data_IF_248832191513
#
_entry.id   IF_248832191513
#
_cell.length_a   1.000
_cell.length_b   1.000
_cell.length_c   1.000
_cell.angle_alpha   90.00
_cell.angle_beta   90.00
_cell.angle_gamma   90.00
#
_symmetry.space_group_name_H-M   'P 1'
#
loop_
_entity.id
_entity.type
_entity.pdbx_description
1 polymer ?
#
# COMPACT_ATOMS: atom_id res chain seq x y z
N UNK A 1 4.94 -11.46 5.19
CA UNK A 1 4.54 -10.96 3.78
C UNK A 1 5.52 -10.47 2.96
N UNK A 2 6.08 -10.90 1.95
CA UNK A 2 7.51 -10.66 1.00
C UNK A 2 6.33 -9.42 -0.11
N UNK A 3 6.67 -8.37 0.35
CA UNK A 3 6.22 -7.60 -1.22
C UNK A 3 7.40 -7.25 -2.03
N UNK A 4 8.04 -8.34 -2.14
CA UNK A 4 9.31 -8.47 -3.25
C UNK A 4 9.00 -7.90 -4.46
N UNK A 5 9.39 -6.99 -5.38
CA UNK A 5 9.31 -6.63 -6.41
C UNK A 5 8.42 -5.90 -7.67
N UNK A 6 6.90 -5.95 -7.24
CA UNK A 6 6.09 -5.39 -8.57
C UNK A 6 5.50 -3.76 -7.67
N UNK A 7 6.60 -2.86 -7.05
CA UNK A 7 5.90 -1.89 -6.83
C UNK A 7 6.06 -0.72 -8.18
N UNK A 8 4.76 -0.02 -8.06
CA UNK A 8 4.55 0.44 -9.49
C UNK A 8 4.50 2.26 -9.10
N UNK A 9 4.81 3.08 -9.42
CA UNK A 9 4.27 4.39 -9.09
C UNK A 9 2.87 5.24 -9.89
N UNK A 10 2.28 5.56 -9.42
CA UNK A 10 0.93 5.81 -10.19
C UNK A 10 0.32 6.92 -9.95
N UNK A 11 0.34 7.88 -11.08
CA UNK A 11 -0.62 9.25 -10.45
C UNK A 11 -1.85 9.59 -11.06
N UNK A 12 -1.96 10.85 -9.83
CA UNK A 12 -3.55 10.61 -9.55
C UNK A 12 -4.43 10.89 -10.43
N UNK A 13 -3.83 11.50 -11.59
CA UNK A 13 -5.03 11.16 -13.45
C UNK A 13 -4.58 9.89 -13.62
N UNK A 14 -3.83 9.15 -13.88
CA UNK A 14 -3.65 7.77 -13.90
C UNK A 14 -5.01 6.69 -13.40
N UNK A 15 -4.54 7.19 -11.66
CA UNK A 15 -5.70 6.05 -10.95
C UNK A 15 -6.99 6.78 -11.09
N UNK A 16 -7.03 8.00 -11.43
CA UNK A 16 -8.80 8.30 -11.68
C UNK A 16 -9.33 7.65 -13.19
N UNK A 17 -8.48 8.09 -14.08
CA UNK A 17 -8.45 7.13 -15.18
C UNK A 17 -8.73 5.09 -14.30
N UNK A 18 -8.15 4.65 -14.05
CA UNK A 18 -8.17 3.70 -13.84
C UNK A 18 -9.78 3.15 -12.89
N UNK A 19 -9.48 4.03 -11.95
CA UNK A 19 -11.25 4.12 -11.02
C UNK A 19 -12.17 4.47 -11.72
N UNK A 20 -12.28 4.99 -12.75
CA UNK A 20 -13.26 5.64 -13.88
C UNK A 20 -13.58 4.07 -15.37
N UNK A 21 -12.56 3.49 -14.90
CA UNK A 21 -12.52 2.19 -15.92
C UNK A 21 -12.82 0.86 -15.47
N UNK A 22 -12.89 0.82 -14.10
CA UNK A 22 -13.07 0.05 -13.14
C UNK A 22 -11.58 -0.80 -13.34
N UNK A 23 -10.88 -0.60 -13.26
CA UNK A 23 -9.65 -1.88 -13.28
C UNK A 23 -8.76 -1.48 -12.19
N UNK A 24 -9.25 -0.86 -11.37
CA UNK A 24 -9.02 -1.02 -9.61
C UNK A 24 -9.55 -2.16 -9.05
N UNK A 25 -8.48 -2.56 -8.36
CA UNK A 25 -9.35 -4.34 -7.60
C UNK A 25 -9.54 -3.62 -6.37
N UNK A 26 -8.41 -2.94 -5.74
CA UNK A 26 -8.81 -2.46 -4.07
C UNK A 26 -7.77 -1.25 -4.27
N UNK A 27 -8.35 -0.62 -3.31
CA UNK A 27 -7.33 0.73 -2.93
C UNK A 27 -7.10 0.09 -1.05
N UNK A 28 -5.52 0.33 -0.98
CA UNK A 28 -5.01 -0.12 0.39
C UNK A 28 -4.53 1.08 0.74
N UNK A 29 -5.03 1.71 2.33
CA UNK A 29 -4.44 2.96 2.58
C UNK A 29 -3.30 2.20 3.98
N UNK A 30 -2.27 2.73 3.92
CA UNK A 30 -1.19 1.91 4.38
C UNK A 30 -0.56 3.19 5.73
N UNK A 31 -0.78 2.76 6.82
CA UNK A 31 -0.18 3.40 8.15
C UNK A 31 1.32 3.41 8.27
N UNK A 32 2.30 4.42 7.54
CA UNK A 32 3.39 4.47 8.41
C UNK A 32 3.73 4.66 9.41
N UNK A 33 4.96 4.39 10.34
CA UNK A 33 5.29 4.33 11.37
C UNK A 33 5.44 5.92 11.67
N UNK A 34 5.93 6.97 11.00
CA UNK A 34 5.26 8.19 11.03
C UNK A 34 4.10 8.77 11.13
N UNK A 35 3.18 7.75 11.52
CA UNK A 35 1.68 8.34 11.59
C UNK A 35 0.96 9.21 10.28
N UNK A 36 1.79 9.05 9.19
CA UNK A 36 1.50 8.61 7.75
C UNK A 36 0.88 8.18 7.36
N UNK A 37 -0.29 8.37 6.35
CA UNK A 37 -1.09 7.22 5.36
C UNK A 37 -0.89 7.57 4.02
N UNK A 38 -0.30 6.58 3.56
CA UNK A 38 -0.37 6.47 1.63
C UNK A 38 -1.33 6.04 1.29
N UNK A 39 -1.73 6.09 -0.14
CA UNK A 39 -2.33 5.35 -0.94
C UNK A 39 -1.28 4.27 -1.57
N UNK A 40 -1.99 3.00 -1.23
CA UNK A 40 -1.46 1.67 -2.49
C UNK A 40 -2.98 0.98 -3.28
N UNK A 41 -2.59 1.16 -4.39
CA UNK A 41 -3.75 0.96 -4.83
C UNK A 41 -3.59 -0.64 -5.90
N UNK A 42 -4.05 -1.87 -6.04
CA UNK A 42 -4.01 -2.46 -6.98
C UNK A 42 -4.93 -2.87 -7.87
N UNK A 43 -4.12 -3.12 -8.91
CA UNK A 43 -4.88 -3.20 -10.30
C UNK A 43 -5.51 -4.93 -10.71
N UNK A 44 -6.80 -4.97 -11.23
CA UNK A 44 -7.23 -6.15 -11.92
C UNK A 44 -6.59 -6.82 -12.91
N UNK A 45 -6.12 -6.07 -13.81
CA UNK A 45 -4.82 -6.51 -14.64
C UNK A 45 -3.94 -6.51 -14.36
N UNK A 46 -3.63 -5.84 -13.31
CA UNK A 46 -2.06 -6.12 -13.30
C UNK A 46 -1.50 -6.33 -11.82
N UNK A 47 -0.85 -7.25 -11.57
CA UNK A 47 -0.53 -7.94 -10.35
C UNK A 47 0.76 -6.88 -9.97
N UNK A 48 0.40 -6.32 -9.02
CA UNK A 48 1.49 -5.23 -8.55
C UNK A 48 0.61 -3.78 -7.65
N UNK A 49 1.64 -3.31 -6.52
CA UNK A 49 1.09 -2.51 -6.17
C UNK A 49 1.52 -1.12 -6.34
N UNK A 50 0.77 -0.11 -7.06
CA UNK A 50 0.53 0.78 -7.49
C UNK A 50 0.65 2.03 -6.13
N UNK A 51 1.56 2.82 -5.84
CA UNK A 51 1.85 3.93 -4.76
C UNK A 51 1.36 4.99 -5.73
N UNK A 52 0.41 5.82 -5.06
CA UNK A 52 0.20 7.10 -5.24
C UNK A 52 1.04 7.96 -5.32
N UNK A 53 1.46 8.98 -6.14
CA UNK A 53 2.71 9.65 -6.44
C UNK A 53 2.21 10.86 -6.96
N UNK A 54 2.81 12.45 -6.28
CA UNK A 54 2.33 13.49 -6.88
C UNK A 54 2.92 13.53 -8.18
N UNK A 55 2.52 14.75 -9.46
CA UNK A 55 3.49 14.76 -10.28
C UNK A 55 4.89 15.01 -10.33
N UNK A 56 5.28 15.20 -9.04
CA UNK A 56 7.09 15.63 -9.41
C UNK A 56 7.50 14.00 -8.58
N UNK A 57 6.86 13.27 -8.47
CA UNK A 57 7.45 11.55 -8.36
C UNK A 57 7.56 11.77 -7.01
N UNK A 58 6.56 12.39 -6.24
CA UNK A 58 7.25 12.27 -4.84
C UNK A 58 5.72 11.15 -4.54
N UNK A 59 6.55 10.69 -3.53
CA UNK A 59 4.78 9.64 -2.89
C UNK A 59 3.81 10.96 -2.01
N UNK A 60 2.81 10.67 -2.39
CA UNK A 60 1.67 11.69 -1.54
C UNK A 60 1.43 10.84 -0.36
N UNK A 61 1.68 11.32 1.03
CA UNK A 61 1.46 11.14 2.27
C UNK A 61 0.71 12.09 2.88
N UNK A 62 -0.45 11.33 3.92
CA UNK A 62 -1.47 12.79 4.57
C UNK A 62 -1.04 12.03 5.77
N UNK A 63 -1.09 13.17 6.56
CA UNK A 63 -0.84 13.53 8.23
C UNK A 63 -1.60 12.38 8.53
N UNK A 64 -2.76 12.83 8.52
CA UNK A 64 -4.21 12.25 8.81
C UNK A 64 -5.22 11.62 8.14
N UNK A 65 -5.88 10.71 8.77
CA UNK A 65 -6.75 9.76 7.73
C UNK A 65 -8.07 10.65 6.67
N UNK A 66 -8.20 11.67 7.75
CA UNK A 66 -9.58 12.47 7.54
C UNK A 66 -9.11 13.14 6.15
N UNK A 67 -7.78 13.51 5.99
CA UNK A 67 -7.57 14.43 5.13
C UNK A 67 -7.14 13.37 3.63
N UNK A 68 -7.28 12.26 3.94
CA UNK A 68 -6.64 11.33 2.76
C UNK A 68 -8.11 10.90 2.11
N UNK A 69 -9.21 10.20 3.56
CA UNK A 69 -10.75 9.97 2.79
C UNK A 69 -11.11 11.50 2.29
N UNK A 70 -10.80 12.56 2.30
CA UNK A 70 -11.77 13.81 2.14
C UNK A 70 -10.90 14.13 0.44
N UNK A 71 -9.79 14.04 0.82
CA UNK A 71 -8.95 13.51 -0.93
C UNK A 71 -9.78 12.57 -1.41
N UNK A 72 -9.61 11.04 -1.24
CA UNK A 72 -10.47 10.05 -2.43
C UNK A 72 -12.26 10.63 -2.38
N UNK A 73 -12.63 11.20 -1.42
CA UNK A 73 -14.17 11.62 -2.02
C UNK A 73 -14.11 12.74 -3.23
N UNK A 74 -13.29 13.59 -3.14
CA UNK A 74 -13.07 15.25 -3.87
C UNK A 74 -12.67 14.36 -4.96
N UNK A 75 -11.79 13.93 -5.32
CA UNK A 75 -10.87 13.16 -6.59
C UNK A 75 -11.68 12.26 -7.08
N UNK A 76 -12.24 10.83 -6.18
CA UNK A 76 -13.07 9.73 -6.90
C UNK A 76 -13.89 9.63 -6.66
N UNK A 77 -14.96 10.78 -7.15
CA UNK A 77 -16.48 10.61 -6.70
C UNK A 77 -17.33 10.05 -6.60
N UNK A 78 -16.79 8.41 -7.47
CA UNK A 78 -17.69 7.16 -7.44
C UNK A 78 -16.40 5.94 -7.32
N UNK A 79 -16.63 5.96 -5.96
CA UNK A 79 -15.69 4.92 -5.24
C UNK A 79 -16.58 3.59 -5.33
N UNK A 80 -16.80 2.34 -6.46
CA UNK A 80 -16.95 1.53 -6.48
C UNK A 80 -16.64 0.37 -5.94
N UNK A 81 -14.72 0.88 -5.64
CA UNK A 81 -13.89 0.14 -4.81
C UNK A 81 -13.99 -0.22 -3.61
N UNK A 82 -13.53 -1.77 -2.96
CA UNK A 82 -13.29 -1.78 -1.65
C UNK A 82 -12.34 -0.94 -1.37
N UNK A 83 -12.44 0.24 -0.16
CA UNK A 83 -10.79 0.51 0.87
C UNK A 83 -10.84 -0.22 1.52
N UNK A 84 -9.31 -0.41 1.88
CA UNK A 84 -8.93 -1.29 3.15
C UNK A 84 -7.84 -0.51 3.72
N UNK A 85 -7.62 -0.25 5.07
CA UNK A 85 -7.03 -0.20 5.66
C UNK A 85 -6.32 -0.64 6.77
N UNK A 86 -4.89 -1.21 6.13
CA UNK A 86 -3.60 -1.59 6.74
C UNK A 86 -2.91 -0.86 7.60
N UNK A 87 -2.74 -1.16 9.06
CA UNK A 87 -1.74 -0.79 9.88
C UNK A 87 -0.25 -1.45 10.09
N UNK A 88 0.46 -1.13 9.47
CA UNK A 88 1.75 -1.88 9.57
C UNK A 88 2.07 -1.68 10.99
N UNK A 89 2.27 -2.78 11.75
CA UNK A 89 3.11 -2.62 13.04
C UNK A 89 4.44 -2.46 12.57
N UNK A 90 4.76 -1.46 13.60
CA UNK A 90 6.32 -0.75 13.29
C UNK A 90 7.27 -1.71 13.93
N UNK A 91 6.82 -2.92 13.77
CA UNK A 91 8.50 -4.19 13.98
C UNK A 91 8.75 -4.67 12.87
N UNK A 92 8.71 -4.15 11.77
CA UNK A 92 9.06 -4.66 10.12
C UNK A 92 9.81 -3.72 9.33
N UNK A 93 10.66 -2.72 10.21
CA UNK A 93 12.13 -2.18 9.38
C UNK A 93 13.09 -2.75 9.18
N UNK A 94 12.61 -4.62 10.06
CA UNK A 94 13.93 -4.98 9.73
C UNK A 94 13.49 -6.46 9.98
N UNK A 95 13.50 -6.69 8.29
CA UNK A 95 13.46 -8.32 8.30
C UNK A 95 14.34 -8.80 7.09
N UNK A 96 15.80 -8.17 7.26
CA UNK A 96 16.59 -8.68 6.28
C UNK A 96 17.38 -9.53 7.42
N UNK A 97 16.82 -10.83 7.49
CA UNK A 97 17.70 -11.77 8.28
C UNK A 97 16.84 -12.89 7.85
N UNK A 98 17.12 -13.47 6.79
CA UNK A 98 17.42 -14.82 6.73
C UNK A 98 18.46 -15.07 7.56
N UNK A 99 17.83 -15.98 8.97
CA UNK A 99 18.51 -16.74 9.56
C UNK A 99 17.92 -18.03 9.68
N UNK A 100 17.86 -19.34 9.50
CA UNK A 100 16.98 -20.43 9.41
C UNK A 100 16.86 -20.68 11.01
N UNK A 101 15.81 -21.33 10.93
CA UNK A 101 15.36 -21.91 12.45
C UNK A 101 16.13 -23.41 12.20
N UNK A 102 17.74 -22.95 13.17
CA UNK A 102 17.88 -24.27 13.86
C UNK A 102 17.56 -24.47 14.94
N UNK A 103 16.49 -25.49 14.84
CA UNK A 103 16.38 -25.36 16.17
C UNK A 103 16.71 -26.83 16.28
N UNK A 104 17.93 -26.96 17.05
CA UNK A 104 18.80 -27.69 17.58
C UNK A 104 17.83 -28.71 18.81
N UNK A 105 17.24 -29.84 18.41
CA UNK A 105 16.15 -30.54 19.70
C UNK A 105 17.38 -31.32 20.33
N UNK A 106 18.70 -31.23 21.27
CA UNK A 106 19.25 -31.37 21.78
C UNK A 106 18.25 -32.84 22.42
N UNK A 107 18.13 -34.54 21.86
CA UNK A 107 17.44 -35.12 22.23
C UNK A 107 18.86 -36.26 23.02
N UNK A 108 18.80 -35.89 24.33
CA UNK A 108 19.86 -36.79 25.37
C UNK A 108 19.42 -37.85 25.36
N UNK A 109 20.46 -39.08 25.00
CA UNK A 109 21.05 -40.47 25.80
C UNK A 109 22.31 -40.55 26.35
#
# INVERSE_FOLDING_TARGET
MEYQSNTYNIEEAELVEFIKTKAVREINIVQSTNKKYRIITKLTWKDGAFLLVSYRKRVREWSTLDTLIRYIRETYKDISVPIRLTFVPSDVEGSTAAEEMNIVIDQSD
#
